data_IF_442223757401
#
_entry.id   IF_442223757401
#
_cell.length_a   1.000
_cell.length_b   1.000
_cell.length_c   1.000
_cell.angle_alpha   90.00
_cell.angle_beta   90.00
_cell.angle_gamma   90.00
#
_symmetry.space_group_name_H-M   'P 1'
#
loop_
_entity.id
_entity.type
_entity.pdbx_description
1 polymer ?
#
# COMPACT_ATOMS: atom_id res chain seq x y z
N UNK A 1 17.15 -24.39 26.39
CA UNK A 1 16.54 -25.08 24.86
C UNK A 1 16.27 -23.58 24.83
N UNK A 2 16.75 -22.94 23.92
CA UNK A 2 16.31 -21.10 23.39
C UNK A 2 15.11 -21.33 22.69
N UNK A 3 13.93 -21.27 22.86
CA UNK A 3 12.95 -21.56 21.78
C UNK A 3 12.98 -20.29 20.74
N UNK A 4 12.99 -20.91 19.25
CA UNK A 4 13.26 -20.51 18.35
C UNK A 4 11.57 -19.56 17.91
N UNK A 5 12.17 -17.98 18.20
CA UNK A 5 10.69 -17.27 18.25
C UNK A 5 10.49 -17.49 16.95
N UNK A 6 9.63 -17.76 16.74
CA UNK A 6 9.02 -17.55 15.16
C UNK A 6 8.62 -16.59 14.74
N UNK A 7 8.74 -16.19 13.25
CA UNK A 7 9.53 -14.69 12.62
C UNK A 7 8.03 -14.05 13.10
N UNK A 8 7.71 -12.83 13.66
CA UNK A 8 6.77 -12.24 13.72
C UNK A 8 5.49 -12.14 13.03
N UNK A 9 6.09 -12.50 11.45
CA UNK A 9 4.98 -12.43 10.77
C UNK A 9 4.44 -13.82 9.86
N UNK A 10 4.53 -15.01 10.75
CA UNK A 10 4.01 -15.73 10.84
C UNK A 10 2.20 -15.79 11.59
N UNK A 11 2.53 -14.73 12.77
CA UNK A 11 0.81 -14.55 13.63
C UNK A 11 -0.29 -14.15 12.19
N UNK A 12 -1.48 -14.84 12.37
CA UNK A 12 -2.54 -13.97 12.16
C UNK A 12 -3.36 -13.12 12.52
N UNK A 13 -3.37 -12.40 11.96
CA UNK A 13 -3.84 -11.07 12.79
C UNK A 13 -5.46 -11.06 13.26
N UNK A 14 -5.32 -11.08 14.78
CA UNK A 14 -7.28 -11.61 15.05
C UNK A 14 -7.53 -10.91 14.62
N UNK A 15 -9.31 -11.74 14.69
CA UNK A 15 -10.61 -10.96 13.83
C UNK A 15 -11.22 -9.83 14.59
N UNK A 16 -11.05 -8.85 13.83
CA UNK A 16 -11.43 -7.22 14.41
C UNK A 16 -10.13 -6.84 14.36
N UNK A 17 -8.91 -6.89 14.52
CA UNK A 17 -7.67 -5.69 14.35
C UNK A 17 -7.76 -5.10 13.66
N UNK A 18 -8.06 -5.02 12.39
CA UNK A 18 -8.36 -4.06 11.11
C UNK A 18 -9.04 -3.24 11.50
N UNK A 19 -9.16 -1.60 10.75
CA UNK A 19 -9.98 -0.50 11.17
C UNK A 19 -11.45 -0.62 10.15
N UNK A 20 -10.57 -1.35 9.14
CA UNK A 20 -11.78 -1.60 7.90
C UNK A 20 -12.99 -2.71 8.58
N UNK A 21 -12.17 -3.96 8.86
CA UNK A 21 -12.94 -5.24 9.86
C UNK A 21 -13.74 -4.69 11.32
N UNK A 22 -13.32 -3.88 11.85
CA UNK A 22 -14.26 -2.96 13.15
C UNK A 22 -15.24 -2.37 11.97
N UNK A 23 -15.05 -1.69 11.33
CA UNK A 23 -16.20 -0.88 10.61
C UNK A 23 -17.42 -1.61 9.66
N UNK A 24 -16.98 -2.42 9.50
CA UNK A 24 -17.86 -3.42 8.90
C UNK A 24 -19.01 -4.14 9.96
N UNK A 25 -18.01 -4.73 11.03
CA UNK A 25 -19.02 -5.30 11.98
C UNK A 25 -19.96 -4.13 12.14
N UNK A 26 -18.99 -2.53 12.97
CA UNK A 26 -20.00 -1.56 13.23
C UNK A 26 -21.07 -1.10 12.96
N UNK A 27 -21.27 -1.48 11.40
CA UNK A 27 -22.40 -0.76 10.52
C UNK A 27 -23.33 -1.82 9.85
N UNK A 28 -23.08 -2.68 9.99
CA UNK A 28 -23.66 -4.04 9.65
C UNK A 28 -25.17 -4.05 9.90
N UNK A 29 -25.81 -3.80 9.15
CA UNK A 29 -27.07 -3.88 9.03
C UNK A 29 -27.94 -5.59 8.84
N UNK A 30 -28.30 -5.92 9.93
CA UNK A 30 -28.92 -7.54 10.17
C UNK A 30 -30.35 -7.48 9.45
N UNK A 31 -30.98 -6.60 9.29
CA UNK A 31 -32.23 -6.13 8.92
C UNK A 31 -32.11 -5.66 6.80
N UNK A 32 -31.27 -5.24 6.75
CA UNK A 32 -30.97 -4.83 5.31
C UNK A 32 -31.19 -6.39 4.07
N UNK A 33 -32.31 -5.68 2.72
CA UNK A 33 -32.58 -6.81 2.35
C UNK A 33 -31.59 -7.41 1.29
N UNK A 34 -30.40 -6.96 0.92
CA UNK A 34 -29.24 -6.82 0.16
C UNK A 34 -28.20 -8.41 0.55
N UNK A 35 -27.82 -9.30 -0.65
CA UNK A 35 -26.90 -9.75 -0.24
C UNK A 35 -25.81 -9.51 0.65
N UNK A 36 -25.23 -10.42 1.61
CA UNK A 36 -24.69 -9.83 2.75
C UNK A 36 -23.25 -9.59 1.54
N UNK A 37 -22.71 -10.12 0.42
CA UNK A 37 -21.68 -9.79 -0.47
C UNK A 37 -21.95 -7.88 -0.81
N UNK A 38 -22.75 -7.72 -1.21
CA UNK A 38 -23.29 -6.55 -1.78
C UNK A 38 -23.37 -5.27 -0.71
N UNK A 39 -23.87 -5.65 0.53
CA UNK A 39 -23.63 -4.74 1.27
C UNK A 39 -22.62 -4.46 1.97
N UNK A 40 -21.71 -5.77 2.01
CA UNK A 40 -20.89 -5.34 2.39
C UNK A 40 -19.57 -4.53 1.17
N UNK A 41 -19.72 -5.10 -0.26
CA UNK A 41 -18.58 -3.92 -1.15
C UNK A 41 -19.01 -2.59 -0.69
N UNK A 42 -20.47 -2.18 -0.55
CA UNK A 42 -20.89 -0.54 -0.19
C UNK A 42 -20.28 -0.61 1.22
N UNK A 43 -20.13 -0.82 2.15
CA UNK A 43 -19.44 -0.35 3.53
C UNK A 43 -18.45 -0.57 3.01
N UNK A 44 -17.36 -1.44 2.28
CA UNK A 44 -16.25 -0.76 1.89
C UNK A 44 -16.03 0.58 1.19
N UNK A 45 -16.69 1.13 0.28
CA UNK A 45 -16.92 1.62 -0.65
C UNK A 45 -16.83 3.06 0.26
N UNK A 46 -17.88 2.98 1.14
CA UNK A 46 -18.31 3.79 2.05
C UNK A 46 -16.55 4.30 3.26
N UNK A 47 -16.02 3.39 3.84
CA UNK A 47 -14.83 3.04 4.51
C UNK A 47 -13.87 4.37 3.68
N UNK A 48 -13.65 3.98 2.42
CA UNK A 48 -12.98 4.25 1.44
C UNK A 48 -13.24 6.24 1.54
N UNK A 49 -14.36 6.49 1.04
CA UNK A 49 -14.72 7.93 0.96
C UNK A 49 -14.69 8.48 2.40
N UNK A 50 -14.52 7.76 3.15
CA UNK A 50 -14.58 8.25 5.19
C UNK A 50 -13.26 9.40 5.34
N UNK A 51 -13.34 10.51 5.28
CA UNK A 51 -12.90 11.67 5.84
C UNK A 51 -11.89 11.91 7.03
N UNK A 52 -12.62 11.46 7.73
CA UNK A 52 -11.56 11.00 9.05
C UNK A 52 -11.80 9.31 9.83
N UNK A 53 -10.87 8.65 9.96
CA UNK A 53 -10.36 7.33 10.74
C UNK A 53 -10.95 8.17 11.83
N UNK A 54 -11.92 7.26 12.15
CA UNK A 54 -11.92 7.97 14.47
C UNK A 54 -11.12 7.65 14.77
N UNK A 55 -10.51 7.85 15.77
CA UNK A 55 -9.15 7.47 16.77
C UNK A 55 -9.42 6.14 17.21
N UNK A 56 -10.66 6.04 17.42
CA UNK A 56 -11.14 4.26 17.89
C UNK A 56 -10.44 3.01 16.83
N UNK A 57 -9.97 3.58 15.65
CA UNK A 57 -9.34 2.33 15.00
C UNK A 57 -7.76 2.52 15.03
N UNK A 58 -6.60 3.97 15.63
CA UNK A 58 -5.57 3.49 15.57
C UNK A 58 -4.77 3.23 16.00
N UNK A 59 -5.22 1.59 16.97
CA UNK A 59 -4.31 0.97 18.02
C UNK A 59 -4.08 -0.93 17.01
N UNK A 60 -3.75 -0.51 16.35
CA UNK A 60 -3.27 -2.31 15.79
C UNK A 60 -2.79 -2.91 16.78
N UNK A 61 -2.09 -2.45 17.21
CA UNK A 61 -1.39 -3.42 18.39
C UNK A 61 -1.94 -3.79 19.64
N UNK A 62 -2.73 -3.40 19.39
CA UNK A 62 -3.97 -3.32 21.20
C UNK A 62 -5.14 -4.13 21.06
N UNK A 63 -5.53 -4.81 21.75
CA UNK A 63 -6.80 -5.81 21.41
C UNK A 63 -7.86 -4.78 20.67
N UNK A 64 -8.54 -5.00 19.51
CA UNK A 64 -10.13 -4.68 19.19
C UNK A 64 -10.68 -3.75 20.06
N UNK A 65 -10.90 -2.59 19.57
CA UNK A 65 -12.01 -2.36 20.73
C UNK A 65 -12.92 -2.69 20.33
N UNK A 66 -13.37 -3.88 19.89
CA UNK A 66 -14.69 -4.62 20.06
C UNK A 66 -14.08 -6.37 19.26
N UNK A 67 -14.21 -6.93 20.33
CA UNK A 67 -14.31 -8.58 19.81
C UNK A 67 -15.18 -8.71 18.65
N UNK A 68 -14.85 -9.03 17.78
CA UNK A 68 -16.14 -9.77 16.75
C UNK A 68 -16.79 -11.25 17.45
N UNK A 69 -17.85 -11.52 17.54
CA UNK A 69 -18.33 -12.65 17.72
C UNK A 69 -18.59 -13.62 16.67
N UNK A 70 -18.91 -14.97 16.89
CA UNK A 70 -18.37 -16.17 16.02
C UNK A 70 -19.22 -15.99 14.63
N UNK A 71 -20.82 -15.22 15.02
CA UNK A 71 -21.73 -15.18 13.99
C UNK A 71 -21.46 -14.30 12.86
N UNK A 72 -20.57 -12.67 13.72
CA UNK A 72 -19.98 -11.89 12.82
C UNK A 72 -18.97 -12.14 12.04
N UNK A 73 -17.88 -12.96 12.56
CA UNK A 73 -16.74 -13.63 11.99
C UNK A 73 -17.33 -14.11 10.84
N UNK A 74 -18.33 -15.63 10.90
CA UNK A 74 -18.69 -16.35 9.95
C UNK A 74 -19.72 -15.41 8.44
N UNK A 75 -20.18 -14.80 9.06
CA UNK A 75 -21.29 -13.97 8.14
C UNK A 75 -20.70 -12.72 7.99
N UNK A 76 -19.93 -12.06 8.24
CA UNK A 76 -19.51 -10.51 7.64
C UNK A 76 -17.56 -10.71 7.50
N UNK A 77 -16.88 -11.06 7.78
CA UNK A 77 -15.47 -11.16 7.98
C UNK A 77 -14.93 -12.11 6.95
N UNK A 78 -15.04 -13.29 7.77
CA UNK A 78 -14.41 -14.99 6.66
C UNK A 78 -14.97 -15.06 5.16
N UNK A 79 -16.06 -14.69 5.26
CA UNK A 79 -16.74 -14.22 3.66
C UNK A 79 -16.04 -13.48 2.88
N UNK A 80 -15.14 -12.82 3.33
CA UNK A 80 -14.82 -11.69 2.11
C UNK A 80 -13.42 -12.04 2.63
N UNK A 81 -12.63 -12.16 3.04
CA UNK A 81 -11.27 -12.58 3.79
C UNK A 81 -11.19 -13.00 4.35
N UNK A 82 -11.02 -14.94 3.83
CA UNK A 82 -10.94 -16.01 4.38
C UNK A 82 -9.16 -16.42 4.56
N UNK A 83 -8.32 -15.71 3.38
CA UNK A 83 -7.34 -16.24 3.27
C UNK A 83 -6.06 -15.67 4.27
N UNK A 84 -5.78 -15.75 5.53
CA UNK A 84 -4.78 -16.14 6.08
C UNK A 84 -3.67 -14.93 5.77
N UNK A 85 -3.06 -15.39 4.06
CA UNK A 85 -2.07 -14.59 3.42
C UNK A 85 -2.58 -13.44 3.67
N UNK A 86 -3.99 -13.30 3.06
CA UNK A 86 -3.92 -11.80 2.24
C UNK A 86 -4.57 -10.64 3.76
N UNK A 87 -4.89 -11.61 4.62
CA UNK A 87 -4.91 -10.88 6.02
C UNK A 87 -3.90 -10.49 6.89
N UNK A 88 -2.81 -11.47 6.66
CA UNK A 88 -1.54 -11.13 6.56
C UNK A 88 -0.79 -9.46 6.18
N UNK A 89 -1.44 -9.37 4.77
CA UNK A 89 -0.66 -8.37 3.77
C UNK A 89 -1.33 -6.96 4.50
N UNK A 90 -3.11 -7.38 4.24
CA UNK A 90 -3.09 -6.13 5.21
C UNK A 90 -3.13 -5.75 6.36
N UNK A 91 -3.05 -6.59 7.61
CA UNK A 91 -1.76 -5.96 8.62
C UNK A 91 -0.64 -5.29 8.09
N UNK A 92 0.11 -5.44 7.79
CA UNK A 92 1.40 -4.93 7.42
C UNK A 92 1.02 -3.88 6.96
N UNK A 93 0.33 -3.69 5.65
CA UNK A 93 0.14 -2.63 5.12
C UNK A 93 -0.86 -1.32 5.69
N UNK A 94 -1.53 -1.85 6.96
CA UNK A 94 -2.05 -0.97 7.39
C UNK A 94 -1.30 -0.64 8.65
N UNK A 95 0.03 -0.84 8.72
CA UNK A 95 0.97 -0.15 9.19
C UNK A 95 2.00 1.07 8.84
N UNK A 96 2.08 0.61 7.83
CA UNK A 96 3.13 1.42 7.15
C UNK A 96 2.90 2.04 5.52
N UNK A 97 3.54 2.82 5.12
CA UNK A 97 2.86 3.43 3.81
C UNK A 97 4.07 2.84 2.77
N UNK A 98 3.86 1.95 2.40
CA UNK A 98 4.67 0.97 1.08
C UNK A 98 4.44 1.31 -0.13
N UNK A 99 5.37 1.17 -1.02
CA UNK A 99 5.17 0.62 -2.16
C UNK A 99 4.59 -0.24 -2.82
N UNK A 100 3.32 -0.05 -3.07
CA UNK A 100 2.51 -1.58 -3.35
C UNK A 100 2.79 -2.13 -4.90
N UNK A 101 3.10 -3.40 -5.28
CA UNK A 101 2.92 -3.95 -6.69
C UNK A 101 1.70 -4.33 -6.89
N UNK A 102 1.47 -4.47 -8.02
CA UNK A 102 -0.05 -5.49 -8.27
C UNK A 102 0.40 -5.83 -9.54
N UNK A 103 0.29 -7.15 -10.01
CA UNK A 103 0.28 -7.39 -11.33
C UNK A 103 -1.07 -7.84 -11.64
N UNK A 104 -1.97 -7.27 -12.81
CA UNK A 104 -3.18 -7.27 -13.50
C UNK A 104 -3.13 -7.95 -14.66
N UNK A 105 -2.14 -8.22 -15.33
CA UNK A 105 -2.21 -9.57 -16.65
C UNK A 105 -1.45 -10.44 -16.11
N UNK A 106 -1.73 -11.57 -16.67
CA UNK A 106 -0.55 -12.85 -16.57
C UNK A 106 -0.70 -13.42 -17.64
N UNK A 107 0.58 -14.13 -18.13
CA UNK A 107 1.18 -14.98 -19.31
C UNK A 107 2.10 -15.74 -18.62
N UNK A 108 1.76 -16.81 -18.85
CA UNK A 108 3.07 -18.09 -18.04
C UNK A 108 4.37 -17.56 -18.44
N UNK A 109 4.42 -16.90 -19.87
CA UNK A 109 5.75 -16.92 -20.06
C UNK A 109 6.47 -15.14 -19.67
N UNK A 110 5.73 -14.59 -18.71
CA UNK A 110 5.74 -13.56 -18.64
C UNK A 110 6.59 -13.61 -16.72
N UNK A 111 6.38 -15.02 -16.21
CA UNK A 111 6.33 -15.17 -14.71
C UNK A 111 7.86 -15.08 -14.54
N UNK A 112 9.02 -15.29 -15.45
CA UNK A 112 10.47 -15.10 -14.99
C UNK A 112 10.59 -13.42 -14.76
N UNK A 113 9.81 -12.45 -15.81
CA UNK A 113 9.70 -11.04 -15.37
C UNK A 113 9.88 -10.33 -14.23
N UNK A 114 8.02 -11.19 -13.81
CA UNK A 114 7.40 -10.83 -12.45
C UNK A 114 9.21 -11.19 -11.45
N UNK A 115 9.69 -12.09 -11.47
CA UNK A 115 10.47 -12.63 -10.21
C UNK A 115 11.43 -11.58 -10.31
N UNK A 116 12.00 -11.18 -11.61
CA UNK A 116 13.23 -10.23 -12.00
C UNK A 116 12.89 -9.11 -11.36
N UNK A 117 11.71 -8.53 -11.45
CA UNK A 117 11.33 -7.18 -10.87
C UNK A 117 10.71 -6.84 -9.65
N UNK A 118 10.85 -8.31 -8.60
CA UNK A 118 10.25 -8.18 -7.15
C UNK A 118 11.54 -8.45 -6.88
N UNK A 119 12.48 -9.65 -6.63
CA UNK A 119 13.27 -9.88 -6.17
C UNK A 119 15.13 -9.59 -6.34
N UNK A 120 15.26 -9.30 -7.77
CA UNK A 120 16.40 -9.01 -8.59
C UNK A 120 16.69 -7.60 -7.93
N UNK A 121 15.72 -6.46 -8.41
CA UNK A 121 15.85 -4.78 -8.47
C UNK A 121 15.71 -4.63 -6.86
N UNK A 122 15.68 -5.57 -6.06
CA UNK A 122 15.83 -4.90 -4.63
C UNK A 122 14.47 -4.07 -4.21
N UNK A 123 13.82 -3.42 -5.32
CA UNK A 123 12.35 -2.63 -5.00
C UNK A 123 11.22 -2.70 -3.84
N UNK A 124 11.47 -3.70 -3.02
CA UNK A 124 10.84 -4.09 -2.02
C UNK A 124 11.50 -3.99 -0.94
N UNK A 125 12.78 -4.35 -0.92
CA UNK A 125 13.47 -4.83 0.09
C UNK A 125 12.65 -6.24 0.69
N UNK A 126 12.55 -6.36 2.23
CA UNK A 126 12.04 -7.18 3.29
C UNK A 126 10.04 -7.01 3.13
N UNK A 127 9.64 -6.01 2.39
CA UNK A 127 8.17 -5.54 2.19
C UNK A 127 7.71 -6.26 1.22
N UNK A 128 8.28 -7.13 0.14
CA UNK A 128 8.07 -7.94 -0.77
C UNK A 128 7.14 -9.01 -0.53
N UNK A 129 7.38 -9.36 0.45
CA UNK A 129 6.24 -10.32 0.87
C UNK A 129 4.82 -10.27 1.13
N UNK A 130 4.85 -9.03 1.22
CA UNK A 130 3.61 -8.23 1.82
C UNK A 130 2.94 -7.58 0.94
N UNK A 131 3.73 -6.72 0.46
CA UNK A 131 3.35 -5.43 -0.53
C UNK A 131 3.29 -6.06 -2.18
N UNK A 132 3.62 -7.18 -2.36
CA UNK A 132 3.26 -7.62 -3.50
C UNK A 132 2.18 -8.38 -4.14
N UNK A 133 1.43 -8.01 -4.90
CA UNK A 133 -0.08 -8.49 -5.03
C UNK A 133 0.38 -8.76 -6.58
N UNK A 134 0.15 -10.58 -6.53
CA UNK A 134 0.73 -11.68 -7.57
C UNK A 134 -0.03 -12.85 -8.31
N UNK A 135 -1.31 -12.81 -7.20
CA UNK A 135 -2.30 -14.15 -7.29
C UNK A 135 -2.88 -13.86 -8.53
N UNK A 136 -2.99 -14.89 -9.78
CA UNK A 136 -3.67 -14.73 -10.78
C UNK A 136 -5.56 -14.48 -10.26
N UNK A 137 -5.87 -15.86 -9.25
CA UNK A 137 -7.35 -16.09 -8.88
C UNK A 137 -8.06 -15.05 -8.34
N UNK A 138 -6.75 -13.72 -7.62
CA UNK A 138 -7.02 -12.85 -6.88
C UNK A 138 -7.06 -11.28 -8.13
N UNK A 139 -6.09 -11.42 -8.36
CA UNK A 139 -5.68 -9.95 -8.78
C UNK A 139 -6.05 -9.65 -10.65
N UNK A 140 -6.03 -10.56 -11.25
CA UNK A 140 -6.20 -10.28 -12.43
C UNK A 140 -7.75 -9.35 -12.87
N UNK A 141 -7.14 -8.26 -12.47
CA UNK A 141 -8.32 -7.15 -12.88
C UNK A 141 -8.09 -6.87 -14.38
N UNK A 142 -7.38 -7.06 -15.43
CA UNK A 142 -6.98 -6.25 -16.30
C UNK A 142 -6.96 -4.80 -16.17
N UNK A 143 -7.69 -4.07 -16.92
CA UNK A 143 -7.63 -2.24 -16.68
C UNK A 143 -8.32 -1.70 -15.50
N UNK A 144 -9.01 -2.71 -14.77
CA UNK A 144 -9.90 -2.51 -13.45
C UNK A 144 -9.09 -2.42 -12.56
N UNK A 145 -7.69 -2.38 -12.43
CA UNK A 145 -6.70 -2.57 -11.00
C UNK A 145 -7.10 -1.80 -9.71
N UNK A 146 -8.18 -0.82 -9.83
CA UNK A 146 -9.01 -0.22 -8.53
C UNK A 146 -10.07 -1.70 -7.88
N UNK A 147 -10.33 -2.40 -8.53
CA UNK A 147 -10.95 -3.79 -7.29
C UNK A 147 -10.19 -4.10 -6.65
N UNK A 148 -9.05 -4.00 -6.92
CA UNK A 148 -7.92 -4.06 -5.83
C UNK A 148 -8.83 -3.40 -4.28
N UNK A 149 -9.12 -2.40 -3.87
CA UNK A 149 -9.42 -1.79 -2.62
C UNK A 149 -11.07 -2.82 -2.49
N UNK A 150 -11.30 -3.43 -3.18
CA UNK A 150 -12.74 -4.59 -2.72
C UNK A 150 -12.29 -5.66 -2.02
N UNK A 151 -10.84 -6.10 -1.88
CA UNK A 151 -9.93 -6.95 -1.11
C UNK A 151 -9.02 -6.52 -0.38
N UNK A 152 -8.65 -5.56 -0.96
CA UNK A 152 -7.41 -4.58 0.36
C UNK A 152 -7.48 -3.01 0.37
N UNK A 153 -8.59 -2.58 0.85
CA UNK A 153 -8.49 -1.17 1.31
C UNK A 153 -7.46 -0.55 1.73
N UNK A 154 -6.61 -0.94 2.32
CA UNK A 154 -5.29 -0.53 2.94
C UNK A 154 -4.48 -0.04 2.11
N UNK A 155 -4.89 -0.36 0.48
CA UNK A 155 -3.98 0.17 -0.51
C UNK A 155 -4.18 1.14 -0.74
N UNK A 156 -5.43 1.75 -0.48
CA UNK A 156 -5.59 3.20 -0.40
C UNK A 156 -4.57 4.30 0.21
N UNK A 157 -3.73 3.29 1.27
CA UNK A 157 -3.03 4.11 2.17
C UNK A 157 -3.78 4.63 3.63
N UNK A 158 -2.69 4.16 4.71
CA UNK A 158 -2.86 3.91 6.05
C UNK A 158 -3.37 5.35 6.15
N UNK A 159 -4.84 5.55 6.83
CA UNK A 159 -6.05 6.64 7.05
C UNK A 159 -5.54 7.37 8.72
N UNK A 160 -4.42 7.58 8.89
CA UNK A 160 -3.97 8.39 10.15
C UNK A 160 -3.78 9.98 10.10
N UNK A 161 -5.12 10.24 9.91
CA UNK A 161 -5.56 11.65 9.75
C UNK A 161 -5.17 12.65 10.60
N UNK A 162 -5.10 12.15 12.02
CA UNK A 162 -4.80 12.49 13.25
C UNK A 162 -3.22 13.54 13.18
N UNK A 163 -2.21 12.48 12.85
CA UNK A 163 -0.92 12.95 12.47
C UNK A 163 -0.62 14.57 11.46
N UNK A 164 -2.01 14.70 10.84
CA UNK A 164 -1.37 16.27 10.31
C UNK A 164 -1.11 17.45 10.93
N UNK A 165 -0.98 17.15 11.93
CA UNK A 165 0.34 18.22 12.37
C UNK A 165 1.60 17.82 13.65
N UNK A 166 2.07 16.90 12.88
CA UNK A 166 3.41 16.36 13.72
C UNK A 166 4.03 16.44 12.30
N UNK A 167 4.45 17.45 11.91
CA UNK A 167 5.73 17.53 10.55
C UNK A 167 6.84 16.14 11.50
N UNK A 168 7.05 15.21 10.48
CA UNK A 168 8.23 15.46 9.84
C UNK A 168 8.64 13.96 9.13
N UNK A 169 9.02 13.97 7.42
CA UNK A 169 9.95 13.16 7.48
C UNK A 169 9.42 11.44 7.22
N UNK A 170 8.51 11.01 6.79
CA UNK A 170 8.64 9.32 6.47
C UNK A 170 8.55 9.81 4.89
N UNK A 171 9.57 9.73 3.94
CA UNK A 171 9.45 8.76 2.51
C UNK A 171 9.63 7.69 2.80
N UNK A 172 8.90 6.98 1.98
CA UNK A 172 8.89 5.33 2.14
C UNK A 172 10.72 4.94 1.60
N UNK A 173 11.36 4.61 2.89
CA UNK A 173 13.13 4.15 2.96
C UNK A 173 13.22 3.10 2.10
N UNK A 174 12.98 3.50 0.44
CA UNK A 174 14.19 2.35 -0.39
C UNK A 174 15.29 2.48 -0.19
N UNK A 175 15.83 2.12 0.81
CA UNK A 175 17.38 1.59 0.35
C UNK A 175 17.67 0.59 -0.50
N UNK A 176 18.19 1.02 -1.60
CA UNK A 176 18.92 0.32 -2.64
C UNK A 176 20.62 0.29 -2.00
N UNK A 177 20.83 -1.10 -1.88
CA UNK A 177 22.16 -1.13 -1.40
C UNK A 177 23.13 -1.43 -2.04
N UNK A 178 23.69 -0.24 -2.60
CA UNK A 178 24.90 -0.23 -3.26
C UNK A 178 25.86 -1.03 -3.12
N UNK A 179 27.24 -2.15 -3.37
CA UNK A 179 28.19 -2.59 -2.67
C UNK A 179 29.17 -1.62 -1.74
N UNK A 180 29.69 -2.51 -0.65
CA UNK A 180 30.01 -1.78 0.00
C UNK A 180 31.56 -1.21 -0.03
N UNK A 181 31.55 0.25 -0.50
CA UNK A 181 32.71 0.71 -0.94
C UNK A 181 33.51 1.54 0.44
N UNK A 182 34.34 0.81 0.93
CA UNK A 182 35.02 1.13 2.05
C UNK A 182 35.52 2.28 2.07
N UNK A 183 35.48 3.49 3.11
CA UNK A 183 36.02 4.54 3.15
C UNK A 183 35.78 5.57 2.30
N UNK A 184 35.13 6.74 2.76
CA UNK A 184 35.31 8.08 3.23
C UNK A 184 33.79 9.03 3.98
N UNK A 185 34.47 9.40 4.81
CA UNK A 185 33.50 9.81 5.62
C UNK A 185 33.47 11.48 4.75
N UNK A 186 32.46 11.95 4.49
CA UNK A 186 32.51 13.28 3.54
C UNK A 186 31.47 13.78 2.72
N UNK A 187 30.36 12.79 2.48
CA UNK A 187 29.27 12.53 1.36
C UNK A 187 27.85 12.84 1.71
N UNK A 188 27.61 12.27 3.02
CA UNK A 188 26.50 12.83 4.08
C UNK A 188 25.82 14.07 4.56
N UNK A 189 27.02 14.96 4.76
CA UNK A 189 26.96 16.54 4.59
C UNK A 189 26.71 17.25 3.68
N UNK A 190 26.37 16.65 2.45
CA UNK A 190 26.10 17.23 1.13
C UNK A 190 24.66 17.03 0.90
N UNK A 191 24.08 15.73 1.54
CA UNK A 191 22.56 15.75 1.37
C UNK A 191 21.94 16.45 2.45
N UNK A 192 22.34 16.57 3.41
CA UNK A 192 21.27 17.30 4.55
C UNK A 192 21.50 19.04 4.27
N UNK A 193 22.67 19.41 3.03
CA UNK A 193 22.81 20.52 3.51
C UNK A 193 21.93 21.16 1.67
N UNK A 194 21.41 19.96 1.02
CA UNK A 194 20.17 20.75 0.20
C UNK A 194 19.01 20.54 0.13
N UNK A 195 18.75 19.48 1.21
CA UNK A 195 17.05 19.68 2.18
C UNK A 195 17.00 20.79 3.19
N UNK A 196 17.98 21.38 3.22
CA UNK A 196 17.90 22.90 4.19
C UNK A 196 17.66 23.93 3.56
N UNK A 197 18.13 24.13 1.90
CA UNK A 197 18.03 25.29 0.71
C UNK A 197 16.78 25.71 0.48
N UNK A 198 15.72 24.29 0.24
CA UNK A 198 14.63 24.67 -0.66
C UNK A 198 13.48 24.93 0.20
N UNK A 199 13.41 25.59 1.54
CA UNK A 199 12.25 25.91 1.84
C UNK A 199 12.10 27.42 2.25
N UNK A 200 12.71 28.09 1.22
CA UNK A 200 11.50 29.50 0.54
C UNK A 200 11.62 30.10 -0.61
N UNK A 201 10.26 30.38 -0.96
CA UNK A 201 9.52 30.78 -2.79
C UNK A 201 8.74 29.19 -2.86
N UNK A 202 8.15 28.96 -2.53
CA UNK A 202 6.90 29.11 -3.46
C UNK A 202 5.48 27.77 -2.85
N UNK A 203 5.02 28.61 -1.85
CA UNK A 203 3.94 27.21 -1.57
C UNK A 203 2.61 26.41 -2.86
N UNK A 204 3.11 26.29 -3.82
CA UNK A 204 2.11 25.09 -4.24
C UNK A 204 1.42 24.61 -3.64
N UNK A 205 -0.02 24.00 -3.51
CA UNK A 205 -0.55 23.41 -2.99
C UNK A 205 0.25 22.02 -2.11
N UNK A 206 0.06 21.81 -1.15
CA UNK A 206 0.94 20.55 -0.58
C UNK A 206 0.08 19.19 -0.77
N UNK A 207 0.60 18.85 -1.67
CA UNK A 207 -0.24 17.63 -2.61
C UNK A 207 0.16 16.41 -1.68
N UNK A 208 -0.98 15.90 -0.88
CA UNK A 208 -0.61 15.21 0.41
C UNK A 208 -0.84 13.18 -0.50
N UNK A 209 0.16 13.09 -0.96
CA UNK A 209 -0.12 11.52 -1.54
C UNK A 209 -0.17 10.34 -0.52
N UNK A 210 -0.77 10.10 -0.58
CA UNK A 210 -1.48 8.72 0.45
C UNK A 210 -0.93 7.25 0.14
N UNK A 211 -1.01 7.15 -0.89
CA UNK A 211 -0.11 5.75 -1.48
C UNK A 211 0.63 6.01 -2.92
N UNK A 212 1.35 4.80 -3.25
CA UNK A 212 2.17 4.56 -3.82
C UNK A 212 1.76 3.06 -4.72
N UNK A 213 1.52 2.85 -6.11
CA UNK A 213 1.47 1.61 -6.83
C UNK A 213 1.93 1.77 -7.75
N UNK A 214 2.56 0.44 -8.02
CA UNK A 214 3.33 0.21 -9.42
C UNK A 214 2.42 -0.95 -9.57
N UNK A 215 1.74 -1.09 -10.95
CA UNK A 215 1.10 -2.11 -11.65
C UNK A 215 1.65 -2.68 -12.85
N UNK A 216 1.93 -3.97 -12.52
CA UNK A 216 2.89 -4.75 -13.95
C UNK A 216 1.17 -4.88 -14.99
N UNK A 217 0.84 -4.29 -15.85
CA UNK A 217 -0.03 -4.44 -17.14
C UNK A 217 0.33 -5.00 -17.97
N UNK A 218 -0.39 -5.62 -18.97
CA UNK A 218 -0.43 -5.87 -20.44
C UNK A 218 1.15 -4.95 -20.92
N UNK A 219 0.72 -3.95 -21.03
CA UNK A 219 1.82 -2.62 -21.68
C UNK A 219 3.27 -3.04 -20.76
N UNK A 220 3.37 -3.08 -19.37
CA UNK A 220 4.54 -3.52 -18.91
C UNK A 220 4.99 -4.80 -19.14
N UNK A 221 4.39 -5.59 -19.70
CA UNK A 221 5.24 -7.19 -20.59
C UNK A 221 5.56 -6.77 -21.61
N UNK A 222 4.88 -5.73 -22.46
CA UNK A 222 5.36 -5.40 -23.56
C UNK A 222 6.30 -4.44 -23.87
N UNK A 223 6.43 -3.69 -22.89
CA UNK A 223 7.18 -2.29 -22.92
C UNK A 223 8.73 -2.36 -22.20
N UNK A 224 8.10 -3.57 -21.39
CA UNK A 224 9.47 -3.34 -20.17
C UNK A 224 9.06 -1.78 -18.74
N UNK A 225 8.75 -1.50 -18.78
CA UNK A 225 8.42 -0.09 -18.19
C UNK A 225 6.96 -0.46 -17.31
N UNK A 226 7.43 -0.50 -16.35
CA UNK A 226 6.01 -0.67 -15.00
C UNK A 226 5.00 0.31 -14.87
N UNK A 227 3.75 0.69 -14.33
CA UNK A 227 3.22 2.04 -14.33
C UNK A 227 3.44 2.38 -13.18
N UNK A 228 3.80 3.58 -12.26
CA UNK A 228 3.82 4.08 -11.12
C UNK A 228 2.28 5.16 -11.39
N UNK A 229 1.89 4.79 -10.31
CA UNK A 229 0.90 5.43 -9.68
C UNK A 229 0.74 6.01 -8.34
N UNK A 230 0.73 7.82 -8.22
CA UNK A 230 0.80 8.34 -6.90
C UNK A 230 -0.46 9.05 -6.60
N UNK A 231 -1.39 8.46 -5.70
CA UNK A 231 -2.79 8.55 -5.32
C UNK A 231 -2.98 9.32 -4.20
N UNK A 232 -3.95 10.14 -4.18
CA UNK A 232 -4.39 10.86 -2.99
C UNK A 232 -5.05 10.49 -2.19
N UNK A 233 -5.30 11.13 -0.84
CA UNK A 233 -6.16 10.37 0.00
C UNK A 233 -7.36 10.06 -0.05
N UNK A 234 -8.17 10.54 -1.71
CA UNK A 234 -9.44 9.88 -2.14
C UNK A 234 -9.14 9.14 -3.06
N UNK A 235 -8.21 8.29 -3.35
CA UNK A 235 -7.86 7.60 -4.33
C UNK A 235 -7.21 8.54 -5.49
N UNK A 236 -8.09 9.80 -5.80
CA UNK A 236 -7.50 10.22 -7.05
C UNK A 236 -6.14 10.27 -7.88
N UNK A 237 -5.75 9.76 -9.00
CA UNK A 237 -4.21 9.52 -9.18
C UNK A 237 -3.83 10.92 -9.79
N UNK A 238 -2.75 11.47 -8.59
CA UNK A 238 -2.29 12.83 -9.24
C UNK A 238 -0.98 12.64 -9.97
N UNK A 239 -0.45 11.32 -9.99
CA UNK A 239 0.24 11.08 -11.05
C UNK A 239 0.20 10.11 -11.74
N UNK A 240 0.97 9.69 -12.64
CA UNK A 240 0.62 8.38 -13.31
C UNK A 240 1.87 8.08 -14.71
N UNK A 241 3.27 7.59 -14.22
CA UNK A 241 4.35 7.64 -14.70
C UNK A 241 4.52 6.07 -14.95
N UNK A 242 5.32 5.83 -16.77
CA UNK A 242 5.98 4.78 -16.87
C UNK A 242 7.55 4.83 -16.40
N UNK A 243 7.84 3.87 -16.15
CA UNK A 243 9.24 3.82 -15.10
C UNK A 243 9.90 2.19 -15.22
N UNK A 244 11.24 2.64 -15.34
CA UNK A 244 12.11 1.09 -15.06
C UNK A 244 11.83 0.79 -14.26
N UNK A 245 12.20 -0.55 -14.06
CA UNK A 245 12.64 -1.35 -13.19
C UNK A 245 13.33 -0.96 -12.15
N UNK A 246 14.22 -0.03 -12.30
CA UNK A 246 15.43 0.65 -11.43
C UNK A 246 14.73 1.23 -9.79
N UNK A 247 15.19 0.36 -8.91
CA UNK A 247 14.68 1.42 -7.66
C UNK A 247 15.33 2.89 -7.46
N UNK A 248 16.57 3.43 -7.99
CA UNK A 248 16.53 4.09 -7.93
C UNK A 248 15.89 5.67 -8.89
N UNK A 249 15.80 5.03 -9.80
CA UNK A 249 14.73 5.84 -10.91
C UNK A 249 13.14 6.38 -9.93
N UNK A 250 12.63 5.06 -9.48
CA UNK A 250 11.23 4.61 -8.87
C UNK A 250 11.07 5.97 -7.69
N UNK A 251 12.34 5.53 -6.79
CA UNK A 251 12.43 6.13 -5.53
C UNK A 251 13.01 7.59 -5.97
N UNK A 252 13.62 8.30 -6.86
CA UNK A 252 13.83 9.65 -7.12
C UNK A 252 12.18 10.56 -7.92
N UNK A 253 11.72 9.46 -8.32
CA UNK A 253 10.28 9.94 -8.95
C UNK A 253 9.34 10.16 -8.04
N UNK A 254 9.83 9.74 -6.40
CA UNK A 254 8.79 9.69 -5.05
C UNK A 254 9.23 10.71 -4.38
N UNK A 255 10.50 10.74 -4.81
CA UNK A 255 10.90 11.93 -4.15
C UNK A 255 10.68 13.78 -4.67
N UNK A 256 11.27 13.21 -5.70
CA UNK A 256 10.02 14.61 -6.72
C UNK A 256 8.91 14.90 -6.58
N UNK A 257 8.53 15.49 -4.95
CA UNK A 257 7.17 16.49 -4.93
C UNK A 257 6.46 17.15 -5.78
N UNK A 258 7.19 16.93 -7.18
CA UNK A 258 6.82 18.41 -7.96
C UNK A 258 6.07 17.07 -9.38
N UNK A 259 4.80 17.62 -9.62
CA UNK A 259 3.89 17.14 -10.82
C UNK A 259 5.05 17.31 -11.92
N UNK A 260 5.40 16.56 -12.71
CA UNK A 260 5.75 16.85 -14.14
C UNK A 260 4.68 16.77 -15.14
N UNK A 261 4.21 18.64 -15.11
CA UNK A 261 3.07 18.89 -15.88
C UNK A 261 3.67 18.52 -17.34
N UNK A 262 3.44 17.72 -17.94
CA UNK A 262 3.43 17.49 -19.46
C UNK A 262 2.51 18.64 -20.14
N UNK A 263 3.27 19.84 -20.31
CA UNK A 263 2.88 20.68 -21.49
C UNK A 263 2.88 19.69 -22.68
N UNK A 264 1.78 19.97 -23.28
CA UNK A 264 1.23 19.51 -24.03
C UNK A 264 1.77 20.73 -25.04
N UNK A 265 2.08 20.33 -26.26
CA UNK A 265 2.32 20.99 -27.12
C UNK A 265 1.58 21.11 -27.96
#
# INVERSE_FOLDING_TARGET
MAGEGFPLWEMIPPWGSLPIEQYLIKNWDHFSTDAPSQQRQRLIHRFLERDRTSEEFLFLDELPPRMPTREEIGLILHPWRSDDVIRRKAYYLSKDRVLVFLRTHYDPEDDGRMNEWIFETDLFEDNSRWACFNDPHMFNFGPNWQRIYEIMPEVAGFVDRTQQFAHSSGIPCFRAKGPPMKGQRGADECIEKRIKNHESENRLPDINIAAYIVIADQEAFQSGLLRLLCLDVRQNIIREVRVDQKPAEITELILQRHPIIELRG
#
